data_IF_011616096465
#
_entry.id   IF_011616096465
#
_cell.length_a   1.000
_cell.length_b   1.000
_cell.length_c   1.000
_cell.angle_alpha   90.00
_cell.angle_beta   90.00
_cell.angle_gamma   90.00
#
_symmetry.space_group_name_H-M   'P 1'
#
loop_
_entity.id
_entity.type
_entity.pdbx_description
1 polymer ?
#
# COMPACT_ATOMS: atom_id res chain seq x y z
N UNK A 1 39.12 8.28 -28.47
CA UNK A 1 37.68 7.96 -28.70
C UNK A 1 37.03 7.62 -27.11
N UNK A 2 36.40 8.91 -26.82
CA UNK A 2 35.53 9.00 -25.57
C UNK A 2 34.51 9.23 -25.71
N UNK A 3 33.44 8.57 -25.60
CA UNK A 3 31.94 8.36 -25.80
C UNK A 3 31.62 8.43 -24.66
N UNK A 4 30.91 9.37 -23.91
CA UNK A 4 29.67 10.15 -23.30
C UNK A 4 29.02 8.85 -22.17
N UNK A 5 28.70 8.98 -21.65
CA UNK A 5 27.48 8.71 -20.28
C UNK A 5 27.54 9.70 -19.63
N UNK A 6 26.33 10.45 -20.33
CA UNK A 6 25.54 11.15 -19.67
C UNK A 6 24.46 11.32 -19.84
N UNK A 7 23.25 10.85 -19.05
CA UNK A 7 21.73 10.43 -19.41
C UNK A 7 21.19 9.80 -18.06
N UNK A 8 20.82 10.35 -16.93
CA UNK A 8 19.87 9.83 -16.20
C UNK A 8 20.06 10.28 -15.24
N UNK A 9 19.55 11.64 -14.74
CA UNK A 9 19.07 12.50 -13.67
C UNK A 9 17.91 13.45 -13.55
N UNK A 10 16.82 12.68 -14.64
CA UNK A 10 16.00 13.88 -14.64
C UNK A 10 14.62 13.41 -14.27
N UNK A 11 14.63 11.81 -13.22
CA UNK A 11 12.90 11.37 -12.86
C UNK A 11 12.93 11.95 -11.20
N UNK A 12 13.84 12.66 -10.38
CA UNK A 12 13.42 12.40 -9.21
C UNK A 12 12.32 13.49 -9.09
N UNK A 13 12.23 14.84 -9.38
CA UNK A 13 11.59 15.78 -9.59
C UNK A 13 10.28 15.59 -9.42
N UNK A 14 9.70 14.92 -10.65
CA UNK A 14 8.22 15.01 -10.70
C UNK A 14 7.15 14.49 -9.99
N UNK A 15 7.69 13.28 -9.01
CA UNK A 15 6.99 12.40 -8.11
C UNK A 15 6.87 12.90 -6.71
N UNK A 16 7.67 14.05 -6.61
CA UNK A 16 7.37 15.09 -5.07
C UNK A 16 6.70 16.03 -5.68
N UNK A 17 6.22 16.18 -6.38
CA UNK A 17 5.09 17.55 -6.79
C UNK A 17 3.69 17.12 -7.07
N UNK A 18 3.72 15.87 -7.86
CA UNK A 18 2.67 14.59 -7.79
C UNK A 18 1.88 14.69 -6.50
N UNK A 19 2.97 14.11 -5.60
CA UNK A 19 2.67 13.21 -4.30
C UNK A 19 2.06 14.93 -3.63
N UNK A 20 2.79 15.87 -3.44
CA UNK A 20 2.39 16.95 -2.85
C UNK A 20 0.78 17.49 -2.96
N UNK A 21 0.91 17.42 -4.86
CA UNK A 21 -0.48 18.13 -5.07
C UNK A 21 -1.55 17.05 -4.52
N UNK A 22 -1.38 15.97 -4.82
CA UNK A 22 -1.96 14.77 -4.54
C UNK A 22 -2.90 14.60 -2.95
N UNK A 23 -1.68 14.90 -1.81
CA UNK A 23 -1.92 15.32 -0.76
C UNK A 23 -2.75 16.46 -0.01
N UNK A 24 -3.06 17.49 -1.18
CA UNK A 24 -3.57 19.21 -0.85
C UNK A 24 -4.97 18.99 -1.33
N UNK A 25 -4.65 17.88 -2.45
CA UNK A 25 -6.66 17.20 -3.03
C UNK A 25 -7.39 16.76 -1.46
N UNK A 26 -6.76 15.85 -1.32
CA UNK A 26 -7.04 15.06 -0.27
C UNK A 26 -7.30 15.55 1.56
N UNK A 27 -6.51 16.80 1.32
CA UNK A 27 -6.37 17.90 2.15
C UNK A 27 -8.31 18.78 2.34
N UNK A 28 -7.85 19.13 1.38
CA UNK A 28 -8.94 19.88 1.01
C UNK A 28 -10.92 19.22 0.98
N UNK A 29 -10.19 18.30 0.66
CA UNK A 29 -11.26 17.25 0.45
C UNK A 29 -11.72 16.75 2.00
N UNK A 30 -10.75 16.45 2.97
CA UNK A 30 -10.93 16.55 4.60
C UNK A 30 -11.62 17.47 5.23
N UNK A 31 -11.48 18.92 4.83
CA UNK A 31 -11.77 20.02 5.43
C UNK A 31 -13.02 19.97 4.94
N UNK A 32 -13.46 20.22 3.38
CA UNK A 32 -14.93 20.40 3.38
C UNK A 32 -15.53 19.51 4.00
N UNK A 33 -15.55 17.86 3.91
CA UNK A 33 -16.16 17.25 4.89
C UNK A 33 -16.44 17.19 6.37
N UNK A 34 -15.55 18.05 6.84
CA UNK A 34 -15.60 18.27 8.41
C UNK A 34 -16.04 19.31 8.41
N UNK A 35 -16.30 20.20 7.82
CA UNK A 35 -17.04 21.96 7.11
C UNK A 35 -18.30 21.69 7.54
N UNK A 36 -18.79 20.28 7.25
CA UNK A 36 -20.03 19.52 6.62
C UNK A 36 -20.48 18.80 7.81
N UNK A 37 -19.71 18.67 8.78
CA UNK A 37 -19.80 17.19 10.13
C UNK A 37 -19.51 16.28 9.85
N UNK A 38 -19.37 15.93 8.70
CA UNK A 38 -19.09 14.10 8.47
C UNK A 38 -17.64 14.25 8.67
N UNK A 39 -17.28 13.69 10.08
CA UNK A 39 -16.16 13.43 10.49
C UNK A 39 -16.06 11.90 10.10
N UNK A 40 -16.29 11.32 9.80
CA UNK A 40 -16.13 9.61 10.02
C UNK A 40 -15.33 9.43 8.66
N UNK A 41 -15.99 10.29 7.50
CA UNK A 41 -15.34 10.37 5.69
C UNK A 41 -13.42 11.21 5.79
N UNK A 42 -13.65 12.19 6.62
CA UNK A 42 -13.14 13.38 6.98
C UNK A 42 -11.22 13.27 7.58
N UNK A 43 -11.40 11.94 8.30
CA UNK A 43 -10.34 11.64 9.21
C UNK A 43 -9.76 10.71 8.17
N UNK A 44 -10.07 9.66 7.34
CA UNK A 44 -9.06 9.23 6.69
C UNK A 44 -8.76 9.81 5.23
N UNK A 45 -9.06 11.07 5.31
CA UNK A 45 -8.60 11.83 3.83
C UNK A 45 -7.70 12.89 4.49
N UNK A 46 -7.67 13.15 5.69
CA UNK A 46 -6.73 13.99 6.75
C UNK A 46 -5.87 12.97 6.97
N UNK A 47 -5.88 11.90 7.22
CA UNK A 47 -4.29 10.76 7.71
C UNK A 47 -3.93 10.22 6.39
N UNK A 48 -4.40 10.29 5.28
CA UNK A 48 -3.69 10.15 3.51
C UNK A 48 -3.21 11.14 3.68
N UNK A 49 -3.55 12.72 3.61
CA UNK A 49 -3.04 13.53 2.97
C UNK A 49 -1.80 13.49 4.16
N UNK A 50 -1.32 13.83 5.53
CA UNK A 50 -0.45 14.16 5.99
C UNK A 50 0.52 12.63 5.90
N UNK A 51 0.29 11.41 5.25
CA UNK A 51 0.87 10.38 5.05
C UNK A 51 1.72 10.58 4.00
N UNK A 52 1.16 11.67 2.86
CA UNK A 52 1.71 12.08 1.44
C UNK A 52 2.71 12.72 1.81
N UNK A 53 2.37 14.10 2.12
CA UNK A 53 3.30 15.03 2.53
C UNK A 53 2.57 15.85 4.48
N UNK A 54 3.70 15.72 5.32
CA UNK A 54 3.67 15.54 6.92
C UNK A 54 3.57 17.37 6.71
N UNK A 55 2.46 17.88 7.37
CA UNK A 55 1.99 19.35 7.33
C UNK A 55 1.57 19.59 9.11
N UNK A 56 2.00 20.14 9.79
CA UNK A 56 1.11 20.74 11.24
C UNK A 56 -0.01 20.73 11.26
N UNK A 57 -0.62 21.79 10.20
CA UNK A 57 -1.92 22.05 9.92
C UNK A 57 -2.71 21.01 9.63
N UNK A 58 -2.28 19.45 8.52
CA UNK A 58 -3.00 18.80 8.55
C UNK A 58 -3.41 17.79 9.51
N UNK A 59 -1.71 17.45 10.59
CA UNK A 59 -2.06 16.92 11.93
C UNK A 59 -3.17 17.64 13.30
N UNK A 60 -3.18 18.66 13.02
CA UNK A 60 -4.24 19.76 14.04
C UNK A 60 -5.10 19.55 13.47
N UNK A 61 -5.48 19.04 11.94
CA UNK A 61 -7.17 18.97 11.72
C UNK A 61 -7.93 17.40 11.52
N UNK A 62 -6.33 16.55 11.05
CA UNK A 62 -6.56 15.54 12.13
C UNK A 62 -7.42 14.72 13.04
N UNK A 63 -6.44 15.97 13.94
CA UNK A 63 -6.50 15.20 15.97
C UNK A 63 -7.47 15.80 16.03
N UNK A 64 -8.35 16.91 15.64
CA UNK A 64 -9.72 17.38 16.07
C UNK A 64 -11.02 16.55 14.79
N UNK A 65 -10.41 16.46 13.88
CA UNK A 65 -11.38 15.28 13.23
C UNK A 65 -11.32 13.75 14.27
N UNK A 66 -10.44 13.24 14.82
CA UNK A 66 -10.71 11.99 15.12
C UNK A 66 -11.15 12.46 16.84
N UNK A 67 -10.86 13.31 17.38
CA UNK A 67 -11.76 13.74 18.56
C UNK A 67 -13.41 13.89 18.66
N UNK A 68 -13.46 13.89 17.65
CA UNK A 68 -15.13 14.44 17.06
C UNK A 68 -15.72 13.31 16.39
N UNK A 69 -14.97 11.96 16.33
CA UNK A 69 -15.45 10.80 16.16
C UNK A 69 -14.80 9.83 17.49
N UNK A 70 -14.62 10.06 18.47
CA UNK A 70 -14.47 9.70 20.05
C UNK A 70 -13.22 9.19 19.87
N UNK A 71 -12.20 9.29 18.85
CA UNK A 71 -10.69 8.71 19.14
C UNK A 71 -9.91 9.50 19.92
N UNK A 72 -10.46 9.64 21.36
CA UNK A 72 -9.52 10.55 21.93
C UNK A 72 -8.68 10.11 22.34
N UNK A 73 -7.42 8.76 22.10
CA UNK A 73 -6.34 8.65 22.49
C UNK A 73 -5.63 8.91 21.07
N UNK A 74 -6.35 8.59 19.75
CA UNK A 74 -5.49 8.70 18.63
C UNK A 74 -5.37 10.53 18.57
N UNK A 75 -6.62 11.24 19.39
CA UNK A 75 -6.86 12.67 18.59
C UNK A 75 -5.55 13.38 19.57
N UNK A 76 -5.66 12.45 20.83
CA UNK A 76 -4.47 13.20 22.03
C UNK A 76 -3.05 12.94 21.42
N UNK A 77 -2.72 11.61 21.03
CA UNK A 77 -1.28 11.58 20.19
C UNK A 77 -1.31 12.34 18.80
N UNK A 78 -2.10 12.43 18.17
CA UNK A 78 -1.85 13.76 16.89
C UNK A 78 -1.51 14.95 17.32
N UNK A 79 -2.25 15.43 18.45
CA UNK A 79 -2.04 16.72 18.85
C UNK A 79 -0.90 17.04 19.55
N UNK A 80 -0.30 15.93 20.21
CA UNK A 80 1.31 15.77 20.91
C UNK A 80 1.89 15.98 19.43
N UNK A 81 2.44 15.17 18.62
CA UNK A 81 2.73 15.19 17.04
C UNK A 81 3.14 16.04 16.93
N UNK A 82 1.62 17.04 16.47
CA UNK A 82 1.83 18.20 16.02
C UNK A 82 2.61 19.37 16.97
N UNK A 83 2.39 19.40 18.03
CA UNK A 83 3.53 19.91 18.63
C UNK A 83 5.13 20.08 18.65
N UNK A 84 5.01 18.58 18.31
CA UNK A 84 6.21 18.17 18.37
C UNK A 84 7.16 19.04 16.73
N UNK A 85 6.06 18.71 15.71
CA UNK A 85 6.71 19.68 14.56
C UNK A 85 6.40 20.74 14.22
N UNK A 86 5.73 21.40 14.98
CA UNK A 86 5.12 22.85 14.84
C UNK A 86 6.53 23.53 15.68
N UNK A 87 6.81 22.66 17.13
CA UNK A 87 7.99 23.08 17.50
C UNK A 87 9.34 23.39 16.14
N UNK A 88 9.52 22.26 15.67
CA UNK A 88 10.93 21.89 14.82
C UNK A 88 10.60 22.91 13.86
N UNK A 89 9.53 23.68 13.69
CA UNK A 89 9.14 24.65 12.55
C UNK A 89 9.50 26.19 12.84
N UNK A 90 9.51 26.27 14.32
CA UNK A 90 9.69 27.52 15.08
C UNK A 90 8.52 28.50 15.12
N UNK A 91 6.49 27.61 14.74
CA UNK A 91 5.29 27.86 14.80
C UNK A 91 4.86 27.40 16.33
N UNK A 92 5.35 28.67 17.01
CA UNK A 92 4.97 28.94 18.26
C UNK A 92 3.79 28.83 18.51
N UNK A 93 2.48 29.32 18.01
CA UNK A 93 1.46 29.47 18.02
C UNK A 93 0.32 27.98 18.43
N UNK A 94 1.21 27.58 16.91
CA UNK A 94 0.84 26.10 16.84
C UNK A 94 1.02 24.53 17.65
N UNK A 95 2.09 25.16 18.10
CA UNK A 95 2.68 24.57 19.47
C UNK A 95 2.36 24.42 20.70
N UNK A 96 1.80 26.03 21.17
CA UNK A 96 0.95 26.32 22.10
C UNK A 96 -0.41 25.56 22.08
N UNK A 97 -1.12 26.05 20.90
CA UNK A 97 -2.26 25.15 20.76
C UNK A 97 -2.68 23.63 20.91
N UNK A 98 -1.66 22.79 20.06
CA UNK A 98 -1.41 21.87 20.22
C UNK A 98 -1.12 20.93 21.36
N UNK A 99 -0.33 22.10 22.08
CA UNK A 99 -0.03 21.23 23.82
C UNK A 99 -1.20 21.69 24.34
N UNK A 100 -2.00 22.73 24.41
CA UNK A 100 -3.27 22.83 25.26
C UNK A 100 -4.42 21.89 24.83
N UNK A 101 -4.77 21.50 23.56
CA UNK A 101 -5.46 20.04 23.35
C UNK A 101 -5.11 19.49 23.58
N UNK A 102 -3.78 19.17 23.40
CA UNK A 102 -3.56 17.45 24.12
C UNK A 102 -4.03 17.44 25.93
N UNK A 103 -3.49 18.64 26.62
CA UNK A 103 -3.44 18.49 28.05
C UNK A 103 -5.24 18.29 28.06
N UNK A 104 -6.07 19.18 27.58
CA UNK A 104 -7.20 18.94 27.43
C UNK A 104 -7.90 17.94 27.71
N UNK A 105 -7.06 16.90 26.48
CA UNK A 105 -8.04 15.73 26.59
C UNK A 105 -7.66 14.76 27.64
N UNK A 106 -6.20 15.23 28.32
CA UNK A 106 -5.52 13.77 29.27
C UNK A 106 -6.27 13.18 30.04
N UNK A 107 -7.09 14.06 30.98
CA UNK A 107 -8.42 13.47 31.91
C UNK A 107 -9.37 12.23 31.32
N UNK A 108 -9.40 12.77 29.80
CA UNK A 108 -10.46 11.97 29.44
C UNK A 108 -10.24 10.88 28.82
N UNK A 109 -8.66 10.74 28.65
CA UNK A 109 -8.11 9.23 28.12
C UNK A 109 -8.53 8.18 28.73
N UNK A 110 -8.89 7.48 28.03
CA UNK A 110 -9.17 5.51 28.14
C UNK A 110 -7.74 5.40 28.29
N UNK A 111 -7.21 3.83 29.32
CA UNK A 111 -6.11 3.44 29.18
C UNK A 111 -6.26 1.80 29.49
N UNK A 112 -5.37 1.42 28.82
CA UNK A 112 -5.31 -0.34 29.47
C UNK A 112 -3.77 -0.40 29.83
N UNK A 113 -3.69 -1.37 30.34
CA UNK A 113 -2.55 -2.11 31.35
C UNK A 113 -3.04 -3.85 31.38
N UNK A 114 -1.82 -4.99 31.20
CA UNK A 114 -1.82 -6.00 30.97
C UNK A 114 -0.85 -6.23 32.69
N UNK A 115 -2.35 -7.07 32.97
CA UNK A 115 -1.29 -7.84 34.50
C UNK A 115 -1.36 -9.01 33.79
N UNK A 116 0.23 -9.58 33.30
CA UNK A 116 0.66 -11.08 33.32
C UNK A 116 1.14 -11.53 34.24
N UNK A 117 0.39 -13.04 34.59
CA UNK A 117 1.02 -13.69 35.41
C UNK A 117 2.69 -14.19 35.30
N UNK A 118 3.20 -13.77 36.13
CA UNK A 118 4.89 -14.12 35.88
C UNK A 118 4.87 -15.47 35.72
N UNK A 119 4.34 -16.66 35.91
CA UNK A 119 4.30 -17.99 35.57
C UNK A 119 3.83 -17.99 33.89
N UNK A 120 3.47 -16.96 33.43
CA UNK A 120 2.87 -17.26 31.90
C UNK A 120 4.11 -16.94 31.27
N UNK A 121 5.22 -16.30 31.65
CA UNK A 121 5.94 -15.22 31.26
C UNK A 121 7.27 -16.93 30.65
N UNK A 122 7.12 -17.29 29.84
CA UNK A 122 8.22 -18.37 29.82
C UNK A 122 8.89 -17.58 27.97
N UNK A 123 9.82 -19.08 27.47
CA UNK A 123 10.47 -18.14 26.07
C UNK A 123 9.35 -18.19 24.95
N UNK A 124 9.67 -17.04 24.40
CA UNK A 124 8.94 -16.52 23.21
C UNK A 124 7.07 -16.41 23.38
N UNK A 125 6.87 -15.89 24.94
CA UNK A 125 5.83 -15.35 25.33
C UNK A 125 5.57 -14.29 24.58
N UNK A 126 4.39 -14.04 23.81
CA UNK A 126 4.02 -12.92 22.87
C UNK A 126 2.23 -12.49 23.80
N UNK A 127 2.35 -11.10 23.55
CA UNK A 127 1.17 -10.41 23.78
C UNK A 127 0.93 -10.13 22.69
N UNK A 128 -0.32 -9.78 22.07
CA UNK A 128 -0.76 -8.88 20.34
C UNK A 128 -2.04 -7.88 21.29
N UNK A 129 -2.46 -7.06 20.73
CA UNK A 129 -3.36 -6.23 20.81
C UNK A 129 -3.84 -5.56 19.23
N UNK A 130 -4.94 -6.27 18.88
CA UNK A 130 -5.51 -6.28 17.73
C UNK A 130 -4.23 -6.68 16.70
N UNK A 131 -3.53 -7.92 16.89
CA UNK A 131 -2.86 -8.16 15.87
C UNK A 131 -1.23 -7.83 16.31
N UNK A 132 -1.73 -6.36 16.57
CA UNK A 132 0.21 -6.09 17.24
C UNK A 132 0.49 -6.34 18.16
N UNK A 133 1.69 -6.58 18.21
CA UNK A 133 2.89 -7.01 19.44
C UNK A 133 3.02 -6.11 20.08
N UNK A 134 2.75 -6.16 21.68
CA UNK A 134 2.85 -5.30 22.63
C UNK A 134 3.96 -5.55 23.71
N UNK A 135 5.40 -4.77 23.16
CA UNK A 135 6.46 -4.83 24.35
C UNK A 135 6.33 -5.25 25.69
N UNK A 136 6.77 -6.33 26.40
CA UNK A 136 6.91 -6.78 27.49
C UNK A 136 6.87 -5.45 28.63
N UNK A 137 8.07 -4.23 28.17
CA UNK A 137 8.25 -3.24 28.92
C UNK A 137 6.81 -2.06 29.20
N UNK A 138 5.74 -2.44 27.98
CA UNK A 138 5.35 -1.76 28.60
C UNK A 138 3.48 -2.36 29.25
N UNK A 139 3.66 -3.69 29.54
CA UNK A 139 2.19 -4.46 29.98
C UNK A 139 1.49 -3.67 31.32
N UNK A 140 2.70 -3.24 32.11
CA UNK A 140 2.36 -2.25 33.75
C UNK A 140 2.05 -0.77 33.14
N UNK A 141 1.95 -0.76 31.82
CA UNK A 141 1.95 0.66 31.68
C UNK A 141 1.01 0.66 31.67
N UNK A 142 -0.01 1.98 31.99
CA UNK A 142 -1.21 2.72 31.64
C UNK A 142 -1.21 3.24 30.28
N UNK A 143 -1.42 2.59 29.03
CA UNK A 143 -1.56 2.88 27.59
C UNK A 143 -2.39 3.57 27.18
N UNK A 144 -2.74 4.95 27.03
CA UNK A 144 -3.81 5.59 26.02
C UNK A 144 -4.68 4.17 24.77
N UNK A 145 -6.04 4.32 24.67
CA UNK A 145 -6.68 3.54 23.60
C UNK A 145 -7.71 4.57 23.26
N UNK A 146 -8.26 4.20 22.47
CA UNK A 146 -9.69 4.69 21.70
C UNK A 146 -10.51 3.56 22.19
N UNK A 147 -11.64 4.23 22.33
CA UNK A 147 -13.14 3.44 22.99
C UNK A 147 -13.22 2.83 21.67
N UNK A 148 -13.69 1.38 22.36
CA UNK A 148 -13.78 0.27 20.64
C UNK A 148 -13.77 -1.30 22.02
N UNK A 149 -14.08 -1.72 20.70
CA UNK A 149 -13.59 -3.18 21.09
C UNK A 149 -12.37 -3.88 20.94
N UNK A 150 -11.71 -4.18 21.43
CA UNK A 150 -10.11 -4.93 21.55
C UNK A 150 -9.95 -6.22 21.48
N UNK A 151 -9.14 -6.57 20.90
CA UNK A 151 -8.84 -8.45 20.63
C UNK A 151 -7.49 -8.54 20.89
N UNK A 152 -7.74 -9.52 22.31
CA UNK A 152 -6.00 -9.49 23.18
C UNK A 152 -6.03 -11.04 22.62
N UNK A 153 -4.53 -11.05 22.65
CA UNK A 153 -4.14 -13.00 22.47
C UNK A 153 -2.61 -12.37 22.97
N UNK A 154 -2.41 -13.97 23.63
CA UNK A 154 -1.22 -14.11 24.29
C UNK A 154 -1.02 -15.81 23.86
N UNK A 155 0.26 -16.08 23.27
CA UNK A 155 1.05 -17.26 22.82
C UNK A 155 2.36 -17.30 22.91
N UNK A 156 2.68 -18.81 23.17
CA UNK A 156 3.79 -19.26 23.50
C UNK A 156 3.94 -20.29 22.44
N UNK A 157 5.56 -21.04 22.92
CA UNK A 157 5.54 -22.40 22.09
C UNK A 157 4.91 -23.43 22.48
N UNK A 158 4.33 -24.19 22.27
CA UNK A 158 3.83 -25.50 23.05
C UNK A 158 2.98 -25.00 23.94
N UNK A 159 2.10 -24.03 23.85
CA UNK A 159 1.01 -23.45 24.57
C UNK A 159 0.14 -23.37 23.68
N UNK A 160 -1.18 -23.33 24.08
CA UNK A 160 -2.63 -23.44 23.70
C UNK A 160 -2.62 -21.57 23.49
N UNK A 161 -2.83 -20.56 22.48
CA UNK A 161 -3.11 -19.66 22.35
C UNK A 161 -4.58 -19.01 23.27
N UNK A 162 -4.60 -18.06 24.17
CA UNK A 162 -5.35 -17.17 24.82
C UNK A 162 -6.12 -16.06 23.96
N UNK A 163 -7.21 -16.17 24.09
CA UNK A 163 -7.73 -14.98 23.56
C UNK A 163 -8.94 -14.41 23.83
N UNK A 164 -9.06 -13.12 24.49
CA UNK A 164 -10.19 -12.46 24.82
C UNK A 164 -10.35 -11.52 24.07
N UNK A 165 -11.90 -10.97 24.63
CA UNK A 165 -12.35 -9.35 23.84
C UNK A 165 -12.67 -8.80 24.86
N UNK A 166 -12.12 -7.51 24.95
CA UNK A 166 -12.53 -6.29 25.81
C UNK A 166 -12.76 -5.03 24.98
N UNK A 167 -14.47 -4.80 25.70
CA UNK A 167 -15.03 -3.75 25.24
C UNK A 167 -14.83 -2.31 26.05
N UNK A 168 -14.04 -1.37 25.20
CA UNK A 168 -13.24 -0.25 26.19
C UNK A 168 -14.08 1.14 26.11
N UNK A 169 -14.93 1.15 27.23
CA UNK A 169 -15.79 2.41 26.90
C UNK A 169 -15.73 3.11 28.31
N UNK A 170 -16.13 4.08 28.26
CA UNK A 170 -16.29 5.66 28.50
C UNK A 170 -15.11 6.13 28.83
N UNK A 171 -14.61 7.74 29.18
CA UNK A 171 -13.83 8.41 29.42
C UNK A 171 -12.85 8.33 30.80
N UNK A 172 -11.74 8.28 30.60
CA UNK A 172 -10.70 8.58 32.11
C UNK A 172 -10.69 7.58 32.60
N UNK A 173 -11.17 6.42 32.58
CA UNK A 173 -10.93 4.77 32.86
C UNK A 173 -9.82 4.11 32.61
N UNK A 174 -9.01 3.31 33.74
CA UNK A 174 -7.76 2.30 33.40
C UNK A 174 -8.75 1.06 33.04
N UNK A 175 -8.70 0.66 32.22
CA UNK A 175 -8.77 -1.27 31.91
C UNK A 175 -7.99 -2.05 32.24
N UNK A 176 -7.58 -2.93 33.35
CA UNK A 176 -6.70 -3.79 33.43
C UNK A 176 -6.98 -5.32 32.96
N UNK A 177 -6.15 -5.43 32.16
CA UNK A 177 -6.65 -6.73 31.03
C UNK A 177 -5.60 -7.87 32.16
N UNK A 178 -6.23 -9.06 32.61
CA UNK A 178 -5.80 -9.96 33.53
C UNK A 178 -5.25 -11.07 32.47
N UNK A 179 -3.87 -11.46 32.23
CA UNK A 179 -3.41 -12.48 31.35
C UNK A 179 -3.02 -13.62 32.13
N UNK A 180 -3.93 -15.06 31.72
CA UNK A 180 -3.14 -16.11 32.79
C UNK A 180 -2.24 -16.86 32.12
N UNK A 181 -2.08 -17.70 32.58
CA UNK A 181 -0.98 -18.67 32.43
C UNK A 181 -1.49 -19.86 31.53
N UNK A 182 -1.06 -19.72 30.25
CA UNK A 182 -1.29 -20.54 29.16
C UNK A 182 -1.25 -22.29 29.37
N UNK A 183 -2.12 -22.47 29.03
CA UNK A 183 -2.63 -24.32 29.17
C UNK A 183 -1.45 -24.73 28.16
N UNK A 184 -1.10 -25.87 28.14
CA UNK A 184 -0.39 -26.74 27.37
C UNK A 184 -1.20 -27.33 25.77
N UNK A 185 -0.68 -26.69 24.60
CA UNK A 185 -1.05 -27.16 23.57
C UNK A 185 -1.56 -28.88 23.89
N UNK A 186 -2.53 -29.62 23.21
CA UNK A 186 -2.51 -30.74 23.23
C UNK A 186 -1.67 -31.22 22.17
N UNK A 187 -1.06 -32.07 22.52
CA UNK A 187 0.01 -33.06 21.87
C UNK A 187 -0.08 -33.52 20.36
N UNK A 188 -0.30 -32.70 19.59
CA UNK A 188 -0.41 -33.09 18.51
C UNK A 188 0.10 -34.95 17.92
N UNK A 189 -0.81 -35.70 18.04
CA UNK A 189 -0.63 -36.91 17.49
C UNK A 189 0.76 -37.22 16.41
N UNK A 190 1.61 -37.63 17.28
CA UNK A 190 2.73 -37.79 16.58
C UNK A 190 2.31 -38.83 14.99
N UNK A 191 2.91 -38.20 13.90
CA UNK A 191 1.86 -38.63 12.67
C UNK A 191 2.12 -40.20 12.48
N UNK A 192 1.45 -40.88 12.67
CA UNK A 192 1.16 -42.41 12.43
C UNK A 192 1.89 -43.00 11.67
N UNK A 193 2.56 -43.58 11.59
CA UNK A 193 3.65 -44.50 10.53
C UNK A 193 2.78 -44.84 9.30
N UNK A 194 2.75 -43.99 8.18
CA UNK A 194 1.49 -44.29 7.28
C UNK A 194 2.19 -45.76 6.92
N UNK A 195 1.50 -47.07 6.90
CA UNK A 195 2.34 -48.11 6.76
C UNK A 195 2.38 -48.26 5.37
N UNK A 196 4.03 -48.47 5.08
CA UNK A 196 5.12 -48.29 3.98
C UNK A 196 3.83 -48.79 2.79
N UNK A 197 2.98 -48.53 2.26
CA UNK A 197 2.58 -48.43 0.86
C UNK A 197 3.60 -49.62 0.28
N UNK A 198 3.00 -50.61 -0.08
CA UNK A 198 3.95 -51.58 -0.77
C UNK A 198 4.15 -51.06 -1.91
N UNK A 199 5.27 -51.00 -3.38
CA UNK A 199 5.20 -50.45 -4.34
C UNK A 199 4.22 -51.18 -4.99
N UNK A 200 3.03 -49.97 -5.02
CA UNK A 200 2.09 -50.48 -6.11
C UNK A 200 2.54 -50.34 -7.64
N UNK A 201 2.86 -50.95 -8.42
CA UNK A 201 3.42 -51.56 -9.36
C UNK A 201 2.75 -50.53 -10.25
N UNK A 202 3.42 -49.11 -11.18
CA UNK A 202 2.98 -48.35 -11.85
C UNK A 202 1.72 -48.84 -12.55
N UNK A 203 0.57 -48.46 -12.31
CA UNK A 203 -0.52 -48.29 -12.99
C UNK A 203 -0.51 -47.45 -13.97
N UNK A 204 -0.52 -47.54 -15.48
CA UNK A 204 -0.67 -46.41 -16.60
C UNK A 204 -1.28 -45.53 -15.97
N UNK A 205 -0.97 -44.16 -15.45
CA UNK A 205 -1.75 -43.16 -16.04
C UNK A 205 -2.81 -43.18 -17.10
N UNK A 206 -3.94 -42.62 -17.01
CA UNK A 206 -4.43 -42.23 -17.86
C UNK A 206 -3.96 -41.13 -18.80
N UNK A 207 -3.65 -41.52 -19.96
CA UNK A 207 -2.89 -39.78 -20.48
C UNK A 207 -3.60 -38.89 -20.30
N UNK A 208 -2.78 -37.38 -19.87
CA UNK A 208 -3.25 -36.01 -19.74
C UNK A 208 -4.00 -35.63 -20.80
N UNK A 209 -5.61 -35.67 -21.05
CA UNK A 209 -6.39 -35.27 -21.87
C UNK A 209 -5.82 -33.72 -22.65
N UNK A 210 -5.79 -33.95 -23.63
CA UNK A 210 -4.97 -32.89 -24.66
C UNK A 210 -5.38 -31.28 -24.03
N UNK A 211 -4.58 -31.31 -23.86
CA UNK A 211 -4.80 -29.58 -23.22
C UNK A 211 -4.50 -28.62 -25.24
N UNK A 212 -5.72 -28.37 -25.25
CA UNK A 212 -5.69 -27.51 -26.70
C UNK A 212 -4.74 -27.07 -26.64
N UNK A 213 -3.98 -27.30 -27.81
CA UNK A 213 -3.14 -26.57 -28.23
C UNK A 213 -3.60 -25.60 -28.97
N UNK A 214 -3.53 -24.18 -28.18
CA UNK A 214 -3.38 -22.47 -28.96
C UNK A 214 -2.96 -22.21 -30.38
N UNK A 215 -3.42 -23.06 -31.33
CA UNK A 215 -3.08 -22.93 -32.95
C UNK A 215 -2.33 -21.25 -32.87
N UNK A 216 -1.25 -21.49 -33.76
CA UNK A 216 -0.71 -20.38 -33.72
C UNK A 216 -1.48 -18.57 -34.25
N UNK A 217 -2.06 -19.50 -35.20
CA UNK A 217 -3.01 -18.86 -35.61
C UNK A 217 -3.90 -17.62 -34.86
N UNK A 218 -4.27 -18.51 -33.80
CA UNK A 218 -4.81 -17.82 -33.04
C UNK A 218 -4.00 -17.06 -31.56
N UNK A 219 -2.74 -16.92 -31.48
CA UNK A 219 -1.87 -16.27 -30.96
C UNK A 219 -1.55 -14.54 -31.98
N UNK A 220 -1.45 -15.08 -33.27
CA UNK A 220 -1.13 -14.07 -33.77
C UNK A 220 -2.14 -13.44 -34.41
N UNK A 221 -3.18 -13.62 -33.78
CA UNK A 221 -4.55 -12.74 -34.62
C UNK A 221 -5.15 -11.97 -32.83
N UNK A 222 -4.58 -12.25 -31.80
CA UNK A 222 -4.43 -12.06 -30.83
C UNK A 222 -3.14 -10.83 -30.44
N UNK A 223 -2.22 -10.90 -30.78
CA UNK A 223 -1.43 -9.64 -30.86
C UNK A 223 -1.58 -8.77 -32.15
N UNK A 224 -2.55 -9.16 -32.96
CA UNK A 224 -2.36 -7.86 -33.90
C UNK A 224 -3.61 -7.03 -33.41
N UNK A 225 -4.46 -7.85 -32.42
CA UNK A 225 -5.65 -6.99 -31.91
C UNK A 225 -4.89 -6.17 -30.91
N UNK A 226 -4.12 -6.95 -30.19
CA UNK A 226 -3.45 -6.37 -28.48
C UNK A 226 -2.64 -5.23 -29.48
N UNK A 227 -1.28 -5.34 -30.32
CA UNK A 227 -1.01 -4.14 -30.96
C UNK A 227 -1.38 -3.04 -31.49
N UNK A 228 -2.80 -3.26 -32.01
CA UNK A 228 -3.85 -2.25 -32.83
C UNK A 228 -4.33 -1.40 -31.91
N UNK A 229 -4.75 -1.82 -30.60
CA UNK A 229 -5.19 -0.97 -29.55
C UNK A 229 -4.12 -0.11 -29.04
N UNK A 230 -2.79 -0.55 -28.62
CA UNK A 230 -1.84 0.15 -28.51
C UNK A 230 -1.42 1.57 -29.59
N UNK A 231 -1.69 1.50 -30.83
CA UNK A 231 -1.19 2.05 -31.92
C UNK A 231 -2.27 3.36 -31.77
N UNK A 232 -3.63 2.78 -31.61
CA UNK A 232 -5.33 3.69 -30.86
C UNK A 232 -4.27 4.70 -29.72
N UNK A 233 -3.98 3.85 -29.12
CA UNK A 233 -3.65 4.88 -27.47
C UNK A 233 -2.34 5.78 -28.07
N UNK A 234 -1.87 4.94 -29.07
CA UNK A 234 -0.45 6.54 -29.02
C UNK A 234 -1.11 7.48 -30.37
N UNK A 235 -2.08 7.59 -31.45
CA UNK A 235 -2.16 8.79 -31.86
C UNK A 235 -3.54 9.50 -30.70
N UNK A 236 -4.31 8.42 -29.63
CA UNK A 236 -5.20 9.61 -28.50
C UNK A 236 -3.84 10.11 -27.99
N UNK A 237 -3.06 9.87 -27.21
CA UNK A 237 -1.85 10.27 -26.53
C UNK A 237 -1.01 11.36 -27.57
N UNK A 238 -1.13 11.57 -29.12
CA UNK A 238 -0.56 12.37 -29.64
C UNK A 238 -1.42 13.75 -29.66
N UNK A 239 -2.51 13.85 -30.03
CA UNK A 239 -3.24 14.52 -30.10
C UNK A 239 -4.03 15.49 -28.65
N UNK A 240 -3.90 14.71 -27.91
CA UNK A 240 -3.75 15.37 -26.15
C UNK A 240 -2.49 15.99 -26.26
N UNK A 241 -1.11 15.44 -26.39
CA UNK A 241 0.02 16.39 -26.40
C UNK A 241 0.00 17.52 -27.08
N UNK A 242 -0.44 17.64 -28.42
CA UNK A 242 -0.84 18.64 -29.45
C UNK A 242 -1.30 20.01 -28.58
N UNK A 243 -2.40 19.39 -27.93
CA UNK A 243 -3.66 20.57 -27.63
C UNK A 243 -3.12 20.94 -25.98
N UNK A 244 -2.26 20.48 -25.47
CA UNK A 244 -1.79 20.44 -24.04
C UNK A 244 -0.36 21.59 -24.47
N UNK A 245 -0.25 21.07 -25.77
CA UNK A 245 1.33 22.08 -26.25
C UNK A 245 0.86 23.82 -26.55
N UNK A 246 -0.77 23.53 -27.28
CA UNK A 246 -1.18 24.25 -28.15
C UNK A 246 -1.63 25.62 -26.74
N UNK A 247 -2.28 24.94 -25.94
CA UNK A 247 -2.76 25.83 -24.63
C UNK A 247 -1.36 26.63 -23.55
N UNK A 248 -0.47 25.94 -23.28
CA UNK A 248 0.85 26.03 -22.98
C UNK A 248 1.40 27.09 -23.80
N UNK A 249 1.65 27.28 -25.03
CA UNK A 249 1.84 28.70 -25.51
C UNK A 249 0.77 29.73 -25.64
N UNK A 250 -0.31 29.38 -25.35
CA UNK A 250 -1.20 30.44 -25.11
C UNK A 250 -1.45 31.10 -23.88
N UNK A 251 -0.29 30.51 -22.75
CA UNK A 251 -0.58 31.08 -21.24
C UNK A 251 0.44 31.91 -21.54
N UNK A 252 0.37 33.19 -20.98
CA UNK A 252 1.42 34.06 -20.64
C UNK A 252 1.98 33.79 -18.66
N UNK A 253 2.77 33.26 -18.98
CA UNK A 253 3.40 32.52 -17.64
C UNK A 253 5.08 32.53 -17.29
N UNK A 254 5.47 33.66 -17.78
CA UNK A 254 7.47 33.96 -17.33
C UNK A 254 7.59 33.40 -16.04
N UNK A 255 8.51 32.39 -16.01
CA UNK A 255 9.36 31.63 -14.89
C UNK A 255 7.96 31.03 -14.09
N UNK A 256 7.26 30.18 -15.17
CA UNK A 256 6.31 29.48 -13.78
C UNK A 256 5.10 30.87 -13.35
N UNK A 257 5.40 31.77 -13.08
CA UNK A 257 4.36 32.75 -12.66
C UNK A 257 3.65 33.14 -13.97
N UNK A 258 1.99 33.35 -13.59
CA UNK A 258 1.22 34.04 -14.46
C UNK A 258 0.71 35.12 -14.17
N UNK A 259 0.45 35.58 -15.29
CA UNK A 259 0.33 37.23 -15.40
C UNK A 259 -1.43 37.24 -14.84
N UNK A 260 -2.24 36.28 -15.19
CA UNK A 260 -3.69 36.78 -14.95
C UNK A 260 -4.19 35.01 -14.62
N UNK A 261 -5.27 35.35 -14.14
CA UNK A 261 -6.36 34.16 -13.52
C UNK A 261 -6.15 33.55 -14.68
N UNK A 262 -7.09 33.82 -15.79
CA UNK A 262 -7.02 33.14 -17.33
C UNK A 262 -5.93 32.77 -17.55
N UNK A 263 -4.43 33.25 -17.43
CA UNK A 263 -3.70 32.21 -17.67
C UNK A 263 -3.13 30.81 -16.64
N UNK A 264 -3.62 31.05 -15.46
CA UNK A 264 -3.01 29.96 -14.41
C UNK A 264 -3.89 28.83 -15.01
N UNK A 265 -5.21 29.30 -15.18
CA UNK A 265 -6.60 28.45 -15.87
C UNK A 265 -6.14 27.27 -17.06
N UNK A 266 -5.16 28.18 -18.20
CA UNK A 266 -4.94 27.73 -19.07
C UNK A 266 -3.58 26.37 -19.01
N UNK A 267 -2.44 26.89 -17.98
CA UNK A 267 -1.48 26.07 -17.79
C UNK A 267 -1.74 25.44 -16.73
N UNK A 268 -3.05 25.25 -16.07
CA UNK A 268 -3.52 23.80 -16.01
C UNK A 268 -4.32 23.09 -16.57
N UNK A 269 -5.06 23.29 -17.41
CA UNK A 269 -6.16 22.92 -18.10
C UNK A 269 -4.44 22.02 -19.15
N UNK A 270 -3.52 22.72 -19.82
CA UNK A 270 -2.31 22.10 -20.35
C UNK A 270 -1.45 21.13 -19.81
N UNK A 271 -1.40 21.33 -18.16
CA UNK A 271 -0.47 20.11 -17.38
C UNK A 271 -1.50 19.07 -17.44
N UNK A 272 -3.16 19.43 -16.99
CA UNK A 272 -4.02 17.87 -17.27
C UNK A 272 -3.52 17.22 -18.62
N UNK A 273 -4.05 18.14 -19.54
CA UNK A 273 -3.71 17.32 -21.14
C UNK A 273 -2.66 16.62 -20.88
N UNK A 274 -1.23 17.06 -21.07
CA UNK A 274 0.16 16.45 -20.52
C UNK A 274 -0.27 14.95 -20.02
N UNK A 275 -0.71 15.16 -18.81
CA UNK A 275 -0.28 13.98 -18.29
C UNK A 275 -1.22 12.78 -18.93
N UNK A 276 -2.77 13.02 -19.24
CA UNK A 276 -3.63 11.93 -20.24
C UNK A 276 -2.34 11.77 -21.55
N UNK A 277 -1.79 12.78 -22.06
CA UNK A 277 -1.23 12.08 -23.14
C UNK A 277 0.03 11.06 -22.47
N UNK A 278 0.77 11.76 -21.47
CA UNK A 278 1.60 10.81 -21.06
C UNK A 278 1.39 9.33 -20.47
N UNK A 279 0.21 9.05 -19.98
CA UNK A 279 -0.35 7.91 -19.92
C UNK A 279 -1.21 6.92 -21.06
N UNK A 280 -1.59 8.01 -22.02
CA UNK A 280 -1.83 7.22 -23.34
C UNK A 280 -0.27 6.97 -23.87
N UNK A 281 0.29 7.41 -24.36
CA UNK A 281 1.88 6.87 -24.74
C UNK A 281 2.04 5.55 -23.77
N UNK A 282 2.67 5.84 -22.34
CA UNK A 282 2.86 4.67 -21.76
C UNK A 282 1.92 3.47 -21.92
N UNK A 283 0.54 3.58 -21.55
CA UNK A 283 -0.06 2.55 -22.05
C UNK A 283 0.33 1.14 -23.65
N UNK A 284 0.02 2.39 -24.34
CA UNK A 284 -0.05 2.40 -25.68
C UNK A 284 1.01 2.29 -26.10
N UNK A 285 2.60 1.80 -25.53
CA UNK A 285 3.38 1.64 -25.86
C UNK A 285 3.83 0.16 -25.76
N UNK A 286 3.21 -0.38 -24.02
CA UNK A 286 3.10 -0.93 -23.39
C UNK A 286 2.79 -2.54 -24.10
N UNK A 287 1.18 -1.86 -24.55
CA UNK A 287 0.41 -2.79 -25.36
C UNK A 287 0.61 -3.12 -26.81
N UNK A 288 1.36 -2.04 -27.27
CA UNK A 288 2.16 -2.61 -28.90
C UNK A 288 3.42 -3.43 -28.67
N UNK A 289 4.06 -3.26 -27.65
CA UNK A 289 5.26 -4.13 -27.69
C UNK A 289 4.87 -5.72 -26.38
N UNK A 290 3.96 -5.61 -26.09
CA UNK A 290 3.02 -6.82 -25.66
C UNK A 290 2.77 -8.04 -27.15
N UNK A 291 1.54 -6.99 -27.80
CA UNK A 291 1.76 -6.96 -29.13
C UNK A 291 2.52 -7.91 -30.29
N UNK A 292 3.53 -7.14 -30.15
CA UNK A 292 4.75 -7.42 -31.10
C UNK A 292 5.05 -8.50 -30.57
N UNK A 293 5.05 -8.85 -29.36
CA UNK A 293 5.87 -10.11 -28.80
C UNK A 293 5.23 -11.49 -28.74
N UNK A 294 3.93 -11.32 -28.96
CA UNK A 294 2.83 -12.26 -29.05
C UNK A 294 3.17 -12.69 -30.37
N UNK A 295 3.26 -11.71 -31.57
CA UNK A 295 3.16 -12.27 -32.88
C UNK A 295 4.79 -13.00 -33.09
N UNK A 296 5.78 -12.16 -32.48
CA UNK A 296 6.66 -12.67 -33.11
C UNK A 296 6.58 -14.18 -32.35
N UNK A 297 6.52 -14.55 -31.03
CA UNK A 297 6.93 -15.58 -30.58
C UNK A 297 5.29 -16.96 -30.88
N UNK A 298 4.73 -16.66 -31.93
CA UNK A 298 3.83 -17.43 -31.82
C UNK A 298 4.27 -18.79 -32.94
N UNK A 299 4.25 -20.00 -32.68
CA UNK A 299 4.82 -20.77 -33.60
C UNK A 299 4.03 -20.97 -34.69
N UNK A 300 5.20 -21.25 -35.78
CA UNK A 300 4.69 -21.37 -37.23
C UNK A 300 4.12 -23.04 -36.82
N UNK A 301 2.77 -23.57 -37.73
CA UNK A 301 2.59 -24.81 -37.71
C UNK A 301 3.20 -25.63 -38.24
N UNK A 302 4.48 -25.33 -39.28
CA UNK A 302 5.66 -26.66 -39.94
C UNK A 302 6.15 -26.78 -38.30
N UNK A 303 7.07 -26.15 -37.17
CA UNK A 303 7.54 -26.48 -36.68
C UNK A 303 6.73 -27.13 -35.11
N UNK A 304 5.59 -27.21 -35.30
CA UNK A 304 4.92 -28.19 -34.26
C UNK A 304 5.81 -29.94 -34.00
N UNK A 305 6.13 -30.04 -35.10
CA UNK A 305 6.39 -31.89 -35.48
C UNK A 305 7.72 -31.99 -34.79
N UNK A 306 8.57 -30.95 -34.80
CA UNK A 306 10.38 -31.09 -34.48
C UNK A 306 10.68 -30.94 -32.85
N UNK A 307 9.54 -30.00 -32.31
CA UNK A 307 9.86 -29.20 -30.79
C UNK A 307 9.38 -30.67 -29.53
N UNK A 308 8.57 -31.66 -30.32
CA UNK A 308 7.76 -32.34 -29.65
C UNK A 308 9.33 -33.84 -29.15
N UNK A 309 10.33 -33.63 -30.22
CA UNK A 309 11.47 -34.80 -29.87
C UNK A 309 12.49 -34.15 -28.69
N UNK A 310 12.67 -32.65 -28.46
CA UNK A 310 13.34 -32.47 -27.53
C UNK A 310 12.86 -31.71 -26.46
N UNK A 311 13.08 -32.58 -25.47
CA UNK A 311 11.86 -32.31 -23.95
C UNK A 311 11.84 -30.97 -23.81
N UNK A 312 10.94 -30.88 -23.04
CA UNK A 312 10.49 -29.51 -22.08
C UNK A 312 11.96 -28.93 -21.50
N UNK A 313 12.03 -27.66 -22.60
CA UNK A 313 12.95 -26.64 -21.50
C UNK A 313 11.90 -26.21 -20.24
N UNK A 314 12.23 -26.16 -18.93
CA UNK A 314 11.47 -25.89 -17.92
C UNK A 314 12.10 -24.08 -17.69
N UNK A 315 11.49 -23.26 -17.91
CA UNK A 315 11.77 -22.04 -17.66
C UNK A 315 10.71 -21.49 -16.62
N UNK A 316 11.14 -21.31 -15.34
CA UNK A 316 9.90 -20.82 -14.34
C UNK A 316 10.67 -19.61 -14.30
N UNK A 317 9.65 -18.59 -14.13
CA UNK A 317 9.77 -17.39 -13.75
C UNK A 317 8.36 -17.10 -12.64
N UNK A 318 9.24 -16.80 -11.56
CA UNK A 318 9.07 -16.57 -10.13
C UNK A 318 9.04 -15.12 -9.61
N UNK A 319 7.87 -14.62 -9.61
CA UNK A 319 8.13 -13.00 -8.74
C UNK A 319 8.85 -13.25 -7.44
N UNK A 320 9.34 -12.32 -7.55
CA UNK A 320 10.66 -12.23 -5.88
C UNK A 320 9.86 -11.23 -5.79
N UNK A 321 9.52 -11.12 -4.54
CA UNK A 321 9.55 -9.47 -3.72
C UNK A 321 10.47 -9.70 -2.28
N UNK A 322 11.11 -8.34 -2.15
CA UNK A 322 11.75 -7.82 -1.19
C UNK A 322 11.52 -7.05 -0.58
N UNK A 323 12.08 -6.33 0.64
CA UNK A 323 11.35 -5.45 1.50
C UNK A 323 11.70 -3.97 0.71
N UNK A 324 12.96 -4.38 0.07
CA UNK A 324 13.01 -2.77 -0.60
C UNK A 324 13.05 -2.80 -2.02
N UNK A 325 12.98 -4.39 -3.00
CA UNK A 325 12.96 -4.45 -4.15
C UNK A 325 12.07 -5.48 -4.57
N UNK A 326 11.05 -5.04 -5.81
CA UNK A 326 10.45 -6.39 -6.20
C UNK A 326 11.12 -6.47 -7.83
N UNK A 327 11.39 -7.86 -8.28
CA UNK A 327 11.66 -8.58 -9.03
C UNK A 327 11.27 -9.66 -9.77
N UNK A 328 11.65 -9.99 -11.14
CA UNK A 328 11.25 -11.36 -11.37
C UNK A 328 12.67 -12.13 -11.86
N UNK A 329 12.70 -13.96 -10.95
CA UNK A 329 13.58 -14.28 -11.25
C UNK A 329 13.22 -15.85 -12.38
N UNK A 330 14.07 -15.70 -12.85
CA UNK A 330 14.41 -16.77 -13.98
C UNK A 330 15.06 -17.87 -13.35
N UNK A 331 14.54 -19.03 -13.33
CA UNK A 331 15.10 -20.14 -12.91
C UNK A 331 14.72 -21.28 -14.42
N UNK A 332 15.95 -21.41 -14.86
CA UNK A 332 16.02 -22.60 -16.31
C UNK A 332 16.63 -23.39 -16.02
N UNK A 333 16.51 -25.03 -16.35
CA UNK A 333 17.88 -26.31 -16.61
C UNK A 333 17.98 -26.18 -18.60
N UNK A 334 19.04 -25.88 -18.64
CA UNK A 334 19.55 -25.88 -20.25
C UNK A 334 20.33 -27.54 -20.16
#
# INVERSE_FOLDING_TARGET
MALACTLFAGHAHGQGSERAATAEALFREGKALMDEGAYEPACPKLEASHRMDPAVGTLLNLAICLEKVNKTASAWANYLRAAGMARSRGQIDREQYARAQATALEPRLTRIAFAVDERAIVEDFVVKRDGIVQESATWATETPVDPGTLVITASAPGKREWRTTVDVSGEGKTVTIDIPVLEDAPEEPAPVPVPAVAPVSPQPTPAPAPVPSTDGDTQRTIGIIVGGVGLAGLAVGSAFGLQARSKWNGADCPNNLCVSEADQARAEDAKQFASISTWSFVAGGALMAAGAALWLTAPDGTNAREVAEKGPMDLRVVPAAGVDSAGLLVHGRF
#
